data_IF_497082162190
#
_entry.id   IF_497082162190
#
_cell.length_a   1.000
_cell.length_b   1.000
_cell.length_c   1.000
_cell.angle_alpha   90.00
_cell.angle_beta   90.00
_cell.angle_gamma   90.00
#
_symmetry.space_group_name_H-M   'P 1'
#
loop_
_entity.id
_entity.type
_entity.pdbx_description
1 polymer ?
#
# COMPACT_ATOMS: atom_id res chain seq x y z
N UNK A 1 24.17 -42.75 -54.48
CA UNK A 1 24.85 -41.82 -54.45
C UNK A 1 23.91 -40.93 -54.84
N UNK A 2 22.83 -40.61 -54.40
CA UNK A 2 21.38 -40.23 -55.14
C UNK A 2 21.56 -38.26 -54.94
N UNK A 3 21.87 -37.60 -55.78
CA UNK A 3 22.09 -36.19 -55.55
C UNK A 3 20.65 -35.81 -56.26
N UNK A 4 20.00 -35.20 -54.70
CA UNK A 4 18.49 -34.21 -54.80
C UNK A 4 18.89 -33.24 -54.85
N UNK A 5 19.07 -32.84 -56.71
CA UNK A 5 19.30 -31.74 -57.08
C UNK A 5 17.80 -30.81 -57.11
N UNK A 6 18.05 -30.21 -55.43
CA UNK A 6 16.87 -29.56 -55.02
C UNK A 6 17.26 -27.92 -55.91
N UNK A 7 16.36 -28.09 -57.05
CA UNK A 7 15.86 -26.70 -57.34
C UNK A 7 15.45 -25.51 -57.01
N UNK A 8 16.52 -24.31 -57.09
CA UNK A 8 15.97 -22.97 -56.42
C UNK A 8 15.02 -23.08 -56.10
N UNK A 9 13.88 -23.21 -57.20
CA UNK A 9 12.43 -22.97 -56.94
C UNK A 9 11.88 -23.83 -55.82
N UNK A 10 12.56 -24.89 -55.68
CA UNK A 10 11.47 -25.80 -54.39
C UNK A 10 11.97 -25.19 -53.25
N UNK A 11 13.13 -24.58 -53.00
CA UNK A 11 13.76 -23.94 -51.72
C UNK A 11 13.04 -22.86 -51.64
N UNK A 12 13.01 -22.20 -52.20
CA UNK A 12 12.06 -20.75 -52.31
C UNK A 12 10.80 -20.99 -52.08
N UNK A 13 9.99 -21.72 -52.36
CA UNK A 13 8.88 -22.35 -52.06
C UNK A 13 8.57 -22.71 -50.68
N UNK A 14 9.77 -23.61 -49.97
CA UNK A 14 9.55 -24.09 -48.94
C UNK A 14 10.09 -23.04 -48.02
N UNK A 15 10.84 -21.81 -48.12
CA UNK A 15 11.20 -20.95 -47.20
C UNK A 15 10.01 -19.92 -47.46
N UNK A 16 9.13 -19.40 -48.44
CA UNK A 16 7.83 -18.99 -48.34
C UNK A 16 6.92 -19.65 -47.51
N UNK A 17 7.09 -20.75 -47.33
CA UNK A 17 5.80 -21.80 -46.57
C UNK A 17 6.24 -21.74 -45.08
N UNK A 18 7.72 -21.81 -45.08
CA UNK A 18 8.03 -21.44 -43.59
C UNK A 18 8.12 -20.32 -42.64
N UNK A 19 8.19 -19.21 -43.22
CA UNK A 19 7.76 -17.33 -43.28
C UNK A 19 6.28 -17.97 -42.62
N UNK A 20 5.36 -18.04 -44.01
CA UNK A 20 4.17 -18.49 -43.85
C UNK A 20 3.39 -18.74 -42.29
N UNK A 21 3.98 -20.16 -42.20
CA UNK A 21 3.71 -20.70 -40.83
C UNK A 21 4.30 -19.80 -39.33
N UNK A 22 5.82 -19.60 -39.77
CA UNK A 22 6.29 -18.74 -38.91
C UNK A 22 5.75 -17.46 -38.57
N UNK A 23 4.38 -17.15 -39.15
CA UNK A 23 3.71 -15.77 -38.71
C UNK A 23 2.48 -16.58 -38.36
N UNK A 24 1.95 -17.45 -38.09
CA UNK A 24 0.75 -18.09 -37.39
C UNK A 24 1.01 -18.18 -36.70
N UNK A 25 2.12 -18.83 -35.91
CA UNK A 25 2.90 -19.11 -34.69
C UNK A 25 2.87 -17.87 -34.31
N UNK A 26 3.36 -16.78 -34.69
CA UNK A 26 3.51 -15.42 -33.73
C UNK A 26 2.14 -14.68 -33.16
N UNK A 27 1.05 -15.21 -33.63
CA UNK A 27 -0.49 -14.83 -33.07
C UNK A 27 -1.20 -15.30 -31.93
N UNK A 28 -0.12 -15.58 -31.10
CA UNK A 28 -0.87 -16.25 -29.99
C UNK A 28 -0.46 -15.55 -28.84
N UNK A 29 -1.28 -14.12 -29.37
CA UNK A 29 -1.51 -13.04 -28.42
C UNK A 29 -2.69 -13.91 -27.53
N UNK A 30 -2.31 -13.99 -26.20
CA UNK A 30 -2.83 -14.05 -25.19
C UNK A 30 -4.02 -12.68 -25.72
N UNK A 31 -5.18 -13.55 -25.88
CA UNK A 31 -6.49 -12.88 -25.98
C UNK A 31 -7.02 -13.36 -24.62
N UNK A 32 -6.22 -12.50 -23.65
CA UNK A 32 -6.71 -12.39 -21.54
C UNK A 32 -8.15 -12.34 -22.32
N UNK A 33 -8.92 -13.56 -21.62
CA UNK A 33 -10.35 -13.38 -21.52
C UNK A 33 -10.57 -12.44 -20.50
N UNK A 34 -11.88 -11.40 -21.03
CA UNK A 34 -12.60 -10.66 -20.09
C UNK A 34 -12.69 -11.17 -18.61
N UNK A 35 -13.09 -11.99 -18.82
CA UNK A 35 -13.38 -13.35 -17.39
C UNK A 35 -11.67 -13.13 -16.79
N UNK A 36 -10.70 -13.44 -17.14
CA UNK A 36 -9.07 -13.46 -15.99
C UNK A 36 -8.98 -12.07 -16.02
N UNK A 37 -9.67 -10.83 -16.80
CA UNK A 37 -9.37 -9.61 -16.52
C UNK A 37 -9.38 -8.79 -15.56
N UNK A 38 -11.15 -9.40 -15.45
CA UNK A 38 -12.19 -8.55 -14.46
C UNK A 38 -11.46 -9.78 -12.96
N UNK A 39 -11.60 -11.13 -13.31
CA UNK A 39 -10.95 -11.70 -11.95
C UNK A 39 -9.28 -11.05 -11.51
N UNK A 40 -8.70 -10.97 -12.23
CA UNK A 40 -7.20 -10.06 -11.65
C UNK A 40 -6.97 -8.76 -11.07
N UNK A 41 -8.59 -7.76 -11.90
CA UNK A 41 -8.38 -6.45 -11.01
C UNK A 41 -9.81 -6.64 -9.78
N UNK A 42 -10.53 -8.13 -9.78
CA UNK A 42 -11.12 -8.22 -8.49
C UNK A 42 -9.96 -8.83 -7.15
N UNK A 43 -8.96 -9.32 -7.60
CA UNK A 43 -7.77 -9.72 -6.54
C UNK A 43 -7.11 -8.53 -6.37
N UNK A 44 -6.97 -7.73 -7.09
CA UNK A 44 -6.13 -6.42 -6.91
C UNK A 44 -6.20 -5.60 -6.28
N UNK A 45 -7.71 -5.81 -6.27
CA UNK A 45 -8.64 -4.61 -5.39
C UNK A 45 -8.68 -5.54 -4.26
N UNK A 46 -8.87 -6.81 -3.93
CA UNK A 46 -9.11 -7.20 -2.53
C UNK A 46 -7.80 -7.02 -1.82
N UNK A 47 -6.73 -7.22 -2.65
CA UNK A 47 -5.18 -6.86 -1.71
C UNK A 47 -4.79 -5.44 -1.38
N UNK A 48 -5.72 -4.29 -2.33
CA UNK A 48 -5.70 -3.09 -1.73
C UNK A 48 -6.82 -2.69 -0.82
N UNK A 49 -7.96 -3.30 -0.35
CA UNK A 49 -8.47 -3.25 0.88
C UNK A 49 -8.27 -4.25 1.62
N UNK A 50 -7.06 -5.39 1.77
CA UNK A 50 -6.75 -5.95 3.07
C UNK A 50 -5.57 -4.68 3.31
N UNK A 51 -4.71 -3.88 2.86
CA UNK A 51 -3.83 -3.27 3.02
C UNK A 51 -4.50 -2.11 3.58
N UNK A 52 -5.50 -1.37 3.40
CA UNK A 52 -6.51 -0.48 3.70
C UNK A 52 -6.52 -0.81 5.46
N UNK A 53 -7.13 -1.93 5.49
CA UNK A 53 -7.59 -2.35 6.49
C UNK A 53 -6.60 -2.25 7.72
N UNK A 54 -5.12 -2.60 6.89
CA UNK A 54 -4.58 -2.56 8.24
C UNK A 54 -3.34 -1.57 8.37
N UNK A 55 -3.70 -0.44 7.18
CA UNK A 55 -3.40 0.79 7.53
C UNK A 55 -4.53 1.81 8.20
N UNK A 56 -5.86 1.45 8.87
CA UNK A 56 -6.35 1.81 10.03
C UNK A 56 -6.34 1.40 10.91
N UNK A 57 -6.14 -0.15 11.19
CA UNK A 57 -5.83 -0.65 12.14
C UNK A 57 -4.62 -0.17 13.12
N UNK A 58 -3.45 0.04 11.93
CA UNK A 58 -2.39 0.90 13.00
C UNK A 58 -2.65 2.09 13.40
N UNK A 59 -3.35 2.94 12.25
CA UNK A 59 -4.09 4.39 12.80
C UNK A 59 -4.88 4.15 14.00
N UNK A 60 -5.76 3.39 14.08
CA UNK A 60 -6.78 3.23 15.25
C UNK A 60 -6.04 2.74 16.83
N UNK A 61 -5.03 2.00 16.54
CA UNK A 61 -4.03 1.67 18.02
C UNK A 61 -3.09 2.47 17.93
N UNK A 62 -2.67 3.84 17.76
CA UNK A 62 -1.92 4.92 17.85
C UNK A 62 -3.03 5.85 18.16
N UNK A 63 -4.26 5.43 18.66
CA UNK A 63 -5.14 6.44 19.02
C UNK A 63 -5.77 7.03 18.13
N UNK A 64 -5.85 7.17 17.11
CA UNK A 64 -6.34 8.40 15.83
C UNK A 64 -7.69 7.72 15.38
N UNK A 65 -8.56 9.05 15.16
CA UNK A 65 -10.09 8.74 15.11
C UNK A 65 -10.24 8.41 13.24
N UNK A 66 -10.33 7.14 13.24
CA UNK A 66 -10.72 6.44 12.14
C UNK A 66 -12.20 6.18 11.44
N UNK A 67 -12.64 6.83 11.87
CA UNK A 67 -14.46 7.45 11.86
C UNK A 67 -14.75 7.83 10.17
N UNK A 68 -14.16 8.35 9.58
CA UNK A 68 -14.02 8.83 7.91
C UNK A 68 -13.67 7.82 7.51
N UNK A 69 -12.73 7.55 7.29
CA UNK A 69 -11.94 6.22 6.73
C UNK A 69 -12.45 5.07 6.83
N UNK A 70 -12.87 4.57 7.92
CA UNK A 70 -14.05 3.21 8.27
C UNK A 70 -15.26 3.78 6.99
N UNK A 71 -16.03 4.79 7.11
CA UNK A 71 -16.67 4.86 6.07
C UNK A 71 -16.53 4.79 4.66
N UNK A 72 -15.82 5.31 4.25
CA UNK A 72 -14.98 5.34 2.96
C UNK A 72 -14.58 3.51 2.67
N UNK A 73 -13.69 3.20 3.96
CA UNK A 73 -13.17 1.57 3.71
C UNK A 73 -15.34 0.56 3.43
N UNK A 74 -15.61 0.70 3.86
CA UNK A 74 -17.24 0.29 4.01
C UNK A 74 -17.81 0.43 2.73
N UNK A 75 -17.66 1.58 1.84
CA UNK A 75 -18.00 2.09 1.11
C UNK A 75 -16.92 1.28 -0.11
N UNK A 76 -16.31 1.25 0.07
CA UNK A 76 -14.54 0.28 -0.87
C UNK A 76 -15.46 -1.14 -1.09
N UNK A 77 -15.44 -2.03 0.17
CA UNK A 77 -16.09 -2.84 0.27
C UNK A 77 -16.98 -3.26 -0.61
N UNK A 78 -18.30 -2.45 -0.32
CA UNK A 78 -19.76 -2.58 -1.04
C UNK A 78 -19.32 -2.24 -2.50
N UNK A 79 -18.58 -1.82 -2.80
CA UNK A 79 -18.16 -1.88 -4.82
C UNK A 79 -17.40 -3.02 -4.87
N UNK A 80 -16.47 -3.69 -4.01
CA UNK A 80 -16.15 -4.90 -4.01
C UNK A 80 -17.19 -6.27 -3.98
N UNK A 81 -17.73 -6.14 -3.38
CA UNK A 81 -19.00 -7.00 -3.04
C UNK A 81 -19.77 -7.15 -4.32
N UNK A 82 -20.04 -5.89 -4.98
CA UNK A 82 -20.96 -5.94 -5.93
C UNK A 82 -19.96 -5.92 -7.41
N UNK A 83 -18.45 -5.84 -7.58
CA UNK A 83 -17.67 -6.43 -8.41
C UNK A 83 -17.60 -8.07 -8.33
N UNK A 84 -17.91 -8.46 -7.69
CA UNK A 84 -18.11 -10.20 -7.32
C UNK A 84 -19.49 -10.67 -7.87
N UNK A 85 -20.65 -10.01 -7.36
CA UNK A 85 -22.15 -10.36 -8.18
C UNK A 85 -21.92 -10.15 -9.05
N UNK A 86 -21.19 -9.46 -10.28
CA UNK A 86 -21.12 -8.75 -11.60
C UNK A 86 -20.48 -9.78 -12.07
N UNK A 87 -18.99 -10.51 -11.36
CA UNK A 87 -18.53 -11.68 -12.00
C UNK A 87 -18.95 -12.78 -12.10
N UNK A 88 -19.81 -13.26 -11.10
CA UNK A 88 -20.94 -14.72 -11.04
C UNK A 88 -21.77 -14.78 -11.94
N UNK A 89 -22.18 -13.18 -12.52
CA UNK A 89 -23.26 -12.69 -13.20
C UNK A 89 -22.86 -13.52 -14.52
N UNK A 90 -21.65 -13.40 -14.77
CA UNK A 90 -20.91 -13.28 -16.20
C UNK A 90 -21.01 -11.77 -16.92
N UNK A 91 -21.11 -10.56 -16.06
CA UNK A 91 -20.69 -9.47 -16.53
C UNK A 91 -18.93 -9.15 -16.27
N UNK A 92 -18.45 -9.56 -16.78
CA UNK A 92 -17.01 -9.64 -16.83
C UNK A 92 -16.58 -7.57 -16.50
N UNK A 93 -17.49 -6.62 -17.51
CA UNK A 93 -17.21 -5.25 -17.84
C UNK A 93 -17.28 -4.94 -16.90
N UNK A 94 -18.91 -5.37 -16.36
CA UNK A 94 -18.98 -4.36 -14.73
C UNK A 94 -18.06 -4.54 -13.88
N UNK A 95 -17.69 -6.31 -13.95
CA UNK A 95 -17.06 -6.36 -12.80
C UNK A 95 -16.00 -5.59 -12.69
N UNK A 96 -15.28 -5.79 -13.55
CA UNK A 96 -13.43 -4.49 -13.35
C UNK A 96 -14.25 -3.44 -13.17
N UNK A 97 -15.05 -2.62 -13.62
CA UNK A 97 -15.36 -1.48 -13.49
C UNK A 97 -15.77 -1.33 -11.92
N UNK A 98 -16.05 -2.39 -11.20
CA UNK A 98 -16.49 -2.04 -10.15
C UNK A 98 -15.14 -2.42 -9.11
N UNK A 99 -14.51 -2.74 -9.47
CA UNK A 99 -12.86 -3.45 -8.80
C UNK A 99 -12.11 -2.02 -8.97
N UNK A 100 -12.22 -1.90 -10.16
CA UNK A 100 -11.41 -0.25 -10.81
C UNK A 100 -12.11 0.92 -9.43
N UNK A 101 -13.51 0.82 -9.37
CA UNK A 101 -13.97 1.68 -8.37
C UNK A 101 -13.35 2.01 -6.89
N UNK A 102 -13.48 0.65 -6.67
CA UNK A 102 -13.13 0.25 -5.40
C UNK A 102 -11.66 0.71 -4.83
N UNK A 103 -10.60 0.24 -5.97
CA UNK A 103 -9.17 1.09 -5.93
C UNK A 103 -9.19 2.78 -6.08
N UNK A 104 -10.02 3.17 -6.68
CA UNK A 104 -9.96 4.65 -6.72
C UNK A 104 -10.79 5.26 -5.50
N UNK A 105 -11.13 4.74 -5.14
CA UNK A 105 -12.01 4.86 -3.61
C UNK A 105 -11.35 4.69 -2.64
N UNK A 106 -10.01 4.02 -2.32
CA UNK A 106 -8.83 4.26 -1.56
C UNK A 106 -7.47 4.25 -2.04
N UNK A 107 -7.71 5.76 -3.36
CA UNK A 107 -6.77 6.12 -3.77
C UNK A 107 -6.38 7.08 -2.56
N UNK A 108 -4.59 7.06 -2.00
CA UNK A 108 -4.40 8.15 -1.04
C UNK A 108 -4.90 7.22 0.12
N UNK A 109 -5.61 6.76 0.68
CA UNK A 109 -6.17 6.21 2.03
C UNK A 109 -5.30 5.63 2.91
N UNK A 110 -4.41 4.49 2.36
CA UNK A 110 -2.99 4.30 3.27
C UNK A 110 -2.26 6.21 3.77
N UNK A 111 -1.99 7.18 2.91
CA UNK A 111 -1.37 8.29 3.61
C UNK A 111 -2.06 8.83 4.55
N UNK A 112 -3.45 8.78 4.35
CA UNK A 112 -4.16 9.62 5.26
C UNK A 112 -4.35 8.67 6.36
N UNK A 113 -4.62 7.34 6.42
CA UNK A 113 -4.60 6.96 8.06
C UNK A 113 -3.03 7.16 8.06
N UNK A 114 -1.86 7.07 7.83
CA UNK A 114 -0.39 7.26 8.19
C UNK A 114 -0.61 8.64 8.62
N UNK A 115 -1.39 9.83 8.04
CA UNK A 115 -1.00 10.97 8.65
C UNK A 115 -1.68 11.31 10.00
N UNK A 116 -3.18 10.35 10.03
CA UNK A 116 -3.78 10.32 11.50
C UNK A 116 -3.14 9.65 12.55
N UNK A 117 -2.38 8.47 11.88
CA UNK A 117 -1.41 7.92 13.42
C UNK A 117 -0.26 8.88 13.73
N UNK A 118 0.31 9.68 13.07
CA UNK A 118 1.44 9.98 12.93
C UNK A 118 0.87 11.64 13.80
N UNK A 119 -0.40 12.20 13.60
CA UNK A 119 -1.01 12.93 14.28
C UNK A 119 -1.44 12.63 15.88
N UNK A 120 -1.85 11.40 15.87
CA UNK A 120 -2.05 10.69 17.16
C UNK A 120 -0.95 10.01 18.06
N UNK A 121 0.05 9.87 17.69
CA UNK A 121 1.54 9.82 18.12
C UNK A 121 1.78 11.20 18.84
N UNK A 122 2.11 11.89 17.81
CA UNK A 122 2.86 13.20 17.89
C UNK A 122 1.98 14.46 18.97
N UNK A 123 0.61 13.78 19.53
CA UNK A 123 -0.04 14.31 20.60
C UNK A 123 0.48 13.36 21.59
N UNK A 124 0.53 12.38 21.56
CA UNK A 124 1.43 12.04 22.67
C UNK A 124 2.49 12.31 23.41
N UNK A 125 3.61 12.42 22.37
CA UNK A 125 4.56 12.60 22.32
C UNK A 125 5.00 14.36 22.90
N UNK A 126 4.18 14.97 22.76
CA UNK A 126 4.67 16.24 23.28
C UNK A 126 4.37 16.06 25.19
N UNK A 127 3.40 15.61 25.67
CA UNK A 127 2.80 15.15 26.92
C UNK A 127 3.97 14.78 27.39
N UNK A 128 4.49 13.13 26.79
CA UNK A 128 5.84 12.96 27.33
C UNK A 128 7.31 13.61 27.91
N UNK A 129 7.79 13.99 26.71
CA UNK A 129 8.61 14.94 26.21
C UNK A 129 8.99 15.92 27.58
N UNK A 130 8.00 16.75 27.33
CA UNK A 130 7.58 17.94 28.65
C UNK A 130 7.94 18.13 29.59
N UNK A 131 6.54 16.72 30.28
CA UNK A 131 6.97 16.70 31.33
C UNK A 131 7.68 15.61 31.67
N UNK A 132 8.10 14.82 31.04
CA UNK A 132 9.78 13.66 32.06
C UNK A 132 10.95 14.43 31.68
N UNK A 133 11.22 15.27 30.47
CA UNK A 133 12.96 16.11 30.89
C UNK A 133 12.67 17.13 31.68
N UNK A 134 11.28 17.87 31.58
CA UNK A 134 11.32 19.00 32.09
C UNK A 134 11.19 18.85 33.47
N UNK A 135 10.65 17.78 34.34
CA UNK A 135 10.99 17.16 35.94
C UNK A 135 12.21 16.83 36.20
N UNK A 136 12.88 15.57 34.92
CA UNK A 136 14.30 15.39 35.19
C UNK A 136 15.31 16.49 35.53
N UNK A 137 15.23 17.80 34.47
CA UNK A 137 16.07 18.76 34.59
C UNK A 137 15.77 19.66 35.38
N UNK A 138 14.63 19.94 36.10
CA UNK A 138 14.23 20.83 37.13
C UNK A 138 14.65 20.44 38.50
N UNK A 139 14.29 18.82 39.10
CA UNK A 139 15.09 18.20 39.78
C UNK A 139 16.78 17.93 40.41
N UNK A 140 17.23 17.67 38.83
CA UNK A 140 19.06 18.15 38.79
C UNK A 140 19.07 19.50 39.05
N UNK A 141 18.77 20.97 38.82
CA UNK A 141 18.51 22.22 39.07
C UNK A 141 18.42 22.22 40.62
N UNK A 142 17.57 22.09 41.13
CA UNK A 142 16.71 21.86 42.99
C UNK A 142 18.39 21.53 43.78
N UNK A 143 18.79 20.36 42.98
CA UNK A 143 19.88 19.98 43.76
C UNK A 143 21.07 20.09 43.73
N UNK A 144 21.47 20.84 42.50
CA UNK A 144 22.51 21.79 42.18
C UNK A 144 22.76 23.13 43.00
N UNK A 145 21.24 23.96 43.00
CA UNK A 145 21.56 25.53 43.87
C UNK A 145 21.26 24.84 45.04
N UNK A 146 20.75 23.64 45.51
CA UNK A 146 20.98 24.07 47.17
C UNK A 146 21.89 23.22 47.61
N UNK A 147 23.21 22.80 46.46
CA UNK A 147 24.26 22.61 46.68
C UNK A 147 25.41 23.31 47.46
N UNK A 148 25.25 24.43 46.19
CA UNK A 148 25.80 25.70 45.67
C UNK A 148 25.27 26.64 47.18
N UNK A 149 24.28 26.49 47.26
CA UNK A 149 24.17 27.34 48.74
C UNK A 149 24.07 27.58 49.92
N UNK A 150 24.71 25.66 50.47
CA UNK A 150 25.00 25.16 51.57
C UNK A 150 26.66 25.19 51.27
N UNK A 151 27.17 25.27 50.37
CA UNK A 151 28.88 25.55 50.13
C UNK A 151 29.21 26.93 50.78
N UNK A 152 28.05 28.24 49.96
CA UNK A 152 28.12 29.14 49.96
C UNK A 152 27.96 29.90 51.57
N UNK A 153 26.88 29.28 52.19
CA UNK A 153 26.50 29.56 53.52
C UNK A 153 28.04 28.70 54.68
N UNK A 154 27.95 27.65 54.38
CA UNK A 154 29.54 26.80 55.07
C UNK A 154 30.76 28.13 54.92
N UNK A 155 30.87 28.80 53.94
CA UNK A 155 32.53 29.53 53.32
C UNK A 155 32.26 30.24 54.24
N UNK A 156 31.60 31.27 54.56
CA UNK A 156 30.86 32.45 55.06
C UNK A 156 30.66 32.16 57.11
N UNK A 157 30.19 31.18 56.99
CA UNK A 157 30.77 30.76 58.80
C UNK A 157 31.98 30.35 59.10
N UNK A 158 32.77 30.09 58.58
CA UNK A 158 34.49 29.36 58.94
C UNK A 158 35.32 30.64 58.68
N UNK A 159 34.94 31.71 58.05
CA UNK A 159 35.80 32.97 58.57
C UNK A 159 35.32 33.99 59.71
#
# INVERSE_FOLDING_TARGET
MNKIAKSPSNLLLLIVISVFSASIFMSNVFASSSEDTAAASIENAENTLVSAYQAILEAEQAGANISNLLTQLNDAGMLLSRAHLAYEMGNFNSARNFAVWCEGNLTGFIDEAEALKQIAIQRHYWDFTVNVVGSAVGAVAIIMGGFVFWVFLKKREGS
#
